data_IF_366010604818
#
_entry.id   IF_366010604818
#
_cell.length_a   1.000
_cell.length_b   1.000
_cell.length_c   1.000
_cell.angle_alpha   90.00
_cell.angle_beta   90.00
_cell.angle_gamma   90.00
#
_symmetry.space_group_name_H-M   'P 1'
#
loop_
_entity.id
_entity.type
_entity.pdbx_description
1 polymer ?
#
# COMPACT_ATOMS: atom_id res chain seq x y z
N UNK A 1 -23.14 0.81 -3.27
CA UNK A 1 -22.04 1.00 -4.05
C UNK A 1 -22.11 1.15 -5.46
N UNK A 2 -22.19 2.08 -5.94
CA UNK A 2 -22.69 2.86 -7.52
C UNK A 2 -21.40 2.25 -8.16
N UNK A 3 -21.59 1.38 -9.08
CA UNK A 3 -21.03 0.94 -10.36
C UNK A 3 -20.61 1.97 -11.36
N UNK A 4 -20.40 2.96 -10.80
CA UNK A 4 -19.88 4.11 -11.84
C UNK A 4 -19.25 3.77 -12.95
N UNK A 5 -19.29 3.75 -14.31
CA UNK A 5 -18.64 3.88 -15.71
C UNK A 5 -18.83 5.39 -15.74
N UNK A 6 -17.07 5.92 -15.27
CA UNK A 6 -17.17 7.29 -16.05
C UNK A 6 -16.44 7.05 -17.49
N UNK A 7 -16.71 8.33 -17.73
CA UNK A 7 -15.81 8.55 -19.48
C UNK A 7 -14.82 10.10 -18.79
N UNK A 8 -14.06 9.60 -19.22
CA UNK A 8 -12.75 10.67 -18.92
C UNK A 8 -12.05 10.68 -20.12
N UNK A 9 -11.74 12.17 -20.47
CA UNK A 9 -10.57 12.49 -21.40
C UNK A 9 -9.25 12.58 -20.93
N UNK A 10 -8.20 11.39 -21.26
CA UNK A 10 -7.34 10.93 -20.91
C UNK A 10 -6.04 11.70 -22.05
N UNK A 11 -5.65 12.76 -20.94
CA UNK A 11 -4.52 13.27 -21.50
C UNK A 11 -3.12 12.53 -21.44
N UNK A 12 -3.00 12.37 -22.91
CA UNK A 12 -2.09 11.63 -23.19
C UNK A 12 -0.34 12.27 -22.98
N UNK A 13 0.80 11.51 -21.84
CA UNK A 13 1.79 12.01 -21.92
C UNK A 13 2.83 12.69 -22.84
N UNK A 14 3.61 13.52 -22.83
CA UNK A 14 4.49 14.05 -24.08
C UNK A 14 3.56 14.74 -25.18
N UNK A 15 2.62 15.31 -24.77
CA UNK A 15 1.63 15.74 -26.05
C UNK A 15 1.53 14.75 -26.92
N UNK A 16 0.85 13.72 -27.14
CA UNK A 16 0.33 13.03 -27.40
C UNK A 16 -1.10 13.13 -28.26
N UNK A 17 -1.81 14.31 -27.39
CA UNK A 17 -3.15 14.36 -27.43
C UNK A 17 -3.77 13.82 -26.59
N UNK A 18 -5.28 14.02 -26.34
CA UNK A 18 -6.66 13.44 -25.34
C UNK A 18 -7.27 12.33 -26.24
N UNK A 19 -7.08 11.45 -25.59
CA UNK A 19 -8.44 10.36 -26.04
C UNK A 19 -9.32 10.06 -25.08
N UNK A 20 -10.90 10.03 -25.32
CA UNK A 20 -11.56 9.29 -25.18
C UNK A 20 -11.67 7.77 -24.04
N UNK A 21 -11.66 7.60 -22.85
CA UNK A 21 -11.39 6.52 -22.23
C UNK A 21 -12.26 6.49 -21.12
N UNK A 22 -12.93 4.92 -20.66
CA UNK A 22 -14.10 4.79 -19.95
C UNK A 22 -13.32 4.26 -18.59
N UNK A 23 -13.17 4.66 -17.25
CA UNK A 23 -12.51 3.77 -16.17
C UNK A 23 -13.85 3.33 -15.58
N UNK A 24 -13.88 1.83 -15.60
CA UNK A 24 -14.69 0.69 -14.79
C UNK A 24 -13.47 -0.08 -14.06
N UNK A 25 -13.91 -0.68 -12.88
CA UNK A 25 -13.13 -1.41 -12.35
C UNK A 25 -11.87 -1.82 -12.13
N UNK A 26 -11.42 -0.27 -12.16
CA UNK A 26 -10.08 0.38 -11.76
C UNK A 26 -9.56 0.42 -12.47
N UNK A 27 -9.67 0.00 -13.50
CA UNK A 27 -8.90 -0.01 -15.11
C UNK A 27 -9.42 1.08 -15.89
N UNK A 28 -8.66 1.15 -17.13
CA UNK A 28 -9.45 1.96 -18.10
C UNK A 28 -9.09 0.77 -19.15
N UNK A 29 -10.53 1.53 -20.00
CA UNK A 29 -11.22 1.06 -21.31
C UNK A 29 -11.06 2.00 -22.30
N UNK A 30 -10.96 1.23 -24.02
CA UNK A 30 -10.99 2.51 -25.09
C UNK A 30 -11.20 1.33 -26.37
N UNK A 31 -12.26 2.03 -27.26
CA UNK A 31 -11.80 1.42 -28.66
C UNK A 31 -11.23 1.15 -29.32
N UNK A 32 -11.21 0.47 -30.32
CA UNK A 32 -9.94 0.36 -31.12
C UNK A 32 -9.65 1.61 -32.09
N UNK A 33 -10.92 2.24 -32.04
CA UNK A 33 -10.87 3.94 -32.79
C UNK A 33 -10.00 4.82 -31.68
N UNK A 34 -10.09 4.43 -30.45
CA UNK A 34 -9.31 5.20 -30.13
C UNK A 34 -8.00 4.83 -29.88
N UNK A 35 -7.89 3.88 -29.86
CA UNK A 35 -6.20 3.40 -29.80
C UNK A 35 -5.64 3.52 -31.44
N UNK A 36 -6.67 3.67 -31.97
CA UNK A 36 -5.53 3.82 -33.37
C UNK A 36 -5.32 5.90 -33.23
N UNK A 37 -5.73 6.21 -32.75
CA UNK A 37 -5.45 7.53 -32.50
C UNK A 37 -4.26 8.02 -31.40
N UNK A 38 -4.07 6.84 -30.47
CA UNK A 38 -3.06 6.83 -29.55
C UNK A 38 -2.22 6.34 -30.22
N UNK A 39 -1.93 5.41 -30.82
CA UNK A 39 -0.62 5.09 -31.75
C UNK A 39 -0.76 5.54 -33.08
N UNK A 40 -1.34 6.30 -33.61
CA UNK A 40 -0.97 6.57 -34.89
C UNK A 40 -1.17 5.71 -36.26
N UNK A 41 -2.03 4.91 -36.09
CA UNK A 41 -2.29 4.16 -36.81
C UNK A 41 -3.66 3.85 -37.26
N UNK A 42 -3.96 2.71 -38.54
CA UNK A 42 -5.32 2.73 -39.09
C UNK A 42 -6.16 1.87 -37.87
N UNK A 43 -7.33 1.69 -37.68
CA UNK A 43 -7.93 0.65 -37.00
C UNK A 43 -8.11 -0.78 -37.37
N UNK A 44 -7.99 -0.65 -38.97
CA UNK A 44 -7.93 -2.39 -39.49
C UNK A 44 -6.08 -2.86 -38.67
N UNK A 45 -5.22 -2.09 -38.48
CA UNK A 45 -4.12 -2.45 -37.99
C UNK A 45 -4.08 -2.94 -36.38
N UNK A 46 -5.08 -1.78 -35.83
CA UNK A 46 -5.08 -2.46 -34.46
C UNK A 46 -5.83 -3.53 -34.41
N UNK A 47 -6.97 -3.73 -35.08
CA UNK A 47 -7.91 -5.01 -35.25
C UNK A 47 -6.69 -6.31 -35.74
N UNK A 48 -5.81 -6.04 -36.63
CA UNK A 48 -5.10 -7.08 -36.64
C UNK A 48 -3.80 -7.59 -35.36
N UNK A 49 -3.57 -6.60 -34.91
CA UNK A 49 -2.65 -7.10 -33.42
C UNK A 49 -3.50 -7.44 -32.51
N UNK A 50 -4.64 -7.02 -32.44
CA UNK A 50 -6.01 -7.60 -31.23
C UNK A 50 -5.84 -8.75 -32.00
N UNK A 51 -6.30 -9.38 -33.06
CA UNK A 51 -6.35 -10.78 -33.61
C UNK A 51 -4.80 -11.74 -32.99
N UNK A 52 -4.11 -10.93 -33.69
CA UNK A 52 -2.84 -12.51 -32.87
C UNK A 52 -2.68 -12.24 -31.58
N UNK A 53 -2.94 -11.44 -30.90
CA UNK A 53 -2.77 -10.89 -29.63
C UNK A 53 -3.35 -12.37 -28.78
N UNK A 54 -4.66 -12.61 -29.30
CA UNK A 54 -5.51 -13.35 -28.73
C UNK A 54 -5.06 -14.67 -29.16
N UNK A 55 -4.97 -14.67 -31.03
CA UNK A 55 -4.55 -16.04 -31.17
C UNK A 55 -3.37 -16.52 -30.67
N UNK A 56 -2.72 -15.97 -30.50
CA UNK A 56 -1.09 -16.39 -29.77
C UNK A 56 -1.20 -17.18 -28.71
N UNK A 57 -2.50 -16.25 -27.80
CA UNK A 57 -2.99 -16.81 -26.31
C UNK A 57 -1.77 -15.73 -25.44
N UNK A 58 -1.84 -14.34 -25.96
CA UNK A 58 -0.98 -13.92 -24.57
C UNK A 58 -1.89 -12.96 -24.01
N UNK A 59 -3.53 -13.01 -24.43
CA UNK A 59 -4.27 -12.53 -23.09
C UNK A 59 -5.24 -13.19 -23.96
N UNK A 60 -6.48 -13.12 -22.96
CA UNK A 60 -8.09 -13.93 -23.30
C UNK A 60 -8.75 -13.14 -23.20
N UNK A 61 -10.06 -13.16 -24.62
CA UNK A 61 -11.16 -12.12 -25.08
C UNK A 61 -11.83 -11.86 -23.82
N UNK A 62 -12.22 -12.71 -23.20
CA UNK A 62 -13.37 -12.50 -22.23
C UNK A 62 -12.68 -11.83 -20.87
N UNK A 63 -11.27 -11.92 -20.29
CA UNK A 63 -10.55 -10.54 -20.04
C UNK A 63 -10.56 -9.12 -19.95
N UNK A 64 -10.59 -9.07 -21.28
CA UNK A 64 -10.13 -7.84 -21.74
C UNK A 64 -10.86 -7.11 -23.10
N UNK A 65 -11.68 -7.87 -23.58
CA UNK A 65 -12.95 -7.09 -24.12
C UNK A 65 -14.53 -6.73 -23.38
N UNK A 66 -14.80 -5.86 -23.27
CA UNK A 66 -16.50 -5.50 -22.31
C UNK A 66 -17.10 -5.24 -23.64
N UNK A 67 -18.02 -5.26 -23.48
CA UNK A 67 -19.40 -4.36 -24.42
C UNK A 67 -19.89 -3.39 -23.44
N UNK A 68 -20.25 -2.67 -23.79
CA UNK A 68 -20.38 -1.16 -23.06
C UNK A 68 -21.24 -0.03 -24.48
N UNK A 69 -22.20 0.37 -23.41
CA UNK A 69 -23.35 0.84 -24.23
C UNK A 69 -22.68 2.62 -24.22
N UNK A 70 -22.62 3.23 -25.82
CA UNK A 70 -21.67 4.35 -26.06
C UNK A 70 -22.91 5.37 -26.79
N UNK A 71 -22.57 6.50 -26.82
CA UNK A 71 -23.76 7.66 -28.01
C UNK A 71 -22.45 7.62 -29.02
N UNK A 72 -23.00 7.17 -30.47
CA UNK A 72 -22.70 7.22 -31.05
C UNK A 72 -23.13 7.97 -32.48
N UNK A 73 -22.33 9.19 -32.78
CA UNK A 73 -23.26 10.33 -33.82
C UNK A 73 -22.73 9.50 -35.29
N UNK A 74 -24.32 9.09 -36.09
CA UNK A 74 -24.54 8.54 -37.40
C UNK A 74 -24.57 9.73 -38.29
N UNK A 75 -24.34 10.50 -38.35
CA UNK A 75 -24.36 11.81 -38.95
C UNK A 75 -25.96 11.80 -39.11
N UNK A 76 -26.21 11.76 -40.35
CA UNK A 76 -28.27 12.25 -40.75
C UNK A 76 -28.74 11.67 -39.66
N UNK A 77 -28.56 10.42 -39.15
CA UNK A 77 -29.31 9.58 -38.41
C UNK A 77 -29.23 9.84 -36.63
N UNK A 78 -28.30 11.07 -36.50
CA UNK A 78 -28.27 11.81 -35.43
C UNK A 78 -27.26 10.91 -34.65
N UNK A 79 -27.55 11.03 -32.84
CA UNK A 79 -26.95 10.02 -32.31
C UNK A 79 -27.21 9.00 -31.85
N UNK A 80 -27.29 7.86 -31.65
CA UNK A 80 -27.58 6.35 -31.36
C UNK A 80 -26.83 5.69 -30.23
N UNK A 81 -27.78 5.02 -29.56
CA UNK A 81 -26.75 4.12 -28.50
C UNK A 81 -26.79 3.37 -29.19
N UNK A 82 -25.42 2.61 -29.27
CA UNK A 82 -24.59 1.38 -29.99
C UNK A 82 -23.88 0.40 -28.64
N UNK A 83 -24.01 -0.96 -28.82
CA UNK A 83 -23.02 -2.04 -27.86
C UNK A 83 -21.61 -1.79 -28.76
N UNK A 84 -20.67 -1.29 -28.12
CA UNK A 84 -19.15 -1.38 -28.89
C UNK A 84 -18.25 -2.25 -27.69
N UNK A 85 -17.45 -2.85 -28.88
CA UNK A 85 -16.13 -3.41 -27.76
C UNK A 85 -15.29 -2.66 -27.48
N UNK A 86 -14.82 -2.45 -25.95
CA UNK A 86 -14.02 -1.44 -25.40
C UNK A 86 -12.89 -2.69 -25.26
N UNK A 87 -11.65 -2.53 -25.00
CA UNK A 87 -10.26 -2.79 -24.77
C UNK A 87 -9.70 -2.40 -23.14
N UNK A 88 -9.60 -3.68 -22.80
CA UNK A 88 -8.41 -3.44 -20.94
C UNK A 88 -7.36 -2.67 -21.47
N UNK A 89 -6.80 -1.76 -20.28
CA UNK A 89 -5.69 -1.88 -20.39
C UNK A 89 -4.66 -2.49 -20.86
N UNK A 90 -4.86 -3.77 -20.40
CA UNK A 90 -3.71 -4.91 -20.40
C UNK A 90 -3.88 -4.99 -22.30
N UNK A 91 -4.63 -5.15 -22.78
CA UNK A 91 -5.03 -5.10 -24.03
C UNK A 91 -4.02 -3.73 -25.48
N UNK A 92 -4.66 -2.59 -24.45
CA UNK A 92 -3.96 -1.11 -24.78
C UNK A 92 -2.24 -1.42 -25.13
N UNK A 93 -1.89 -1.53 -23.68
CA UNK A 93 -0.55 -1.78 -23.49
C UNK A 93 0.37 -2.98 -24.37
N UNK A 94 -0.41 -4.77 -25.08
CA UNK A 94 0.20 -5.19 -25.58
C UNK A 94 0.14 -4.95 -26.99
N UNK A 95 -0.93 -4.15 -27.66
CA UNK A 95 -1.09 -3.48 -28.93
C UNK A 95 0.33 -2.51 -29.21
N UNK A 96 0.41 -1.51 -27.95
CA UNK A 96 1.39 -0.16 -28.23
C UNK A 96 2.79 -0.79 -28.12
N UNK A 97 3.07 -2.29 -27.87
CA UNK A 97 4.49 -2.73 -28.08
C UNK A 97 4.19 -3.49 -29.24
N UNK A 98 3.13 -3.56 -29.87
CA UNK A 98 3.55 -4.53 -31.60
C UNK A 98 3.20 -3.55 -32.33
N UNK A 99 2.56 -2.27 -32.43
CA UNK A 99 2.17 -1.38 -33.09
C UNK A 99 3.60 -0.43 -33.63
N UNK A 100 4.08 -0.47 -34.92
CA UNK A 100 5.35 0.37 -35.72
C UNK A 100 4.95 1.80 -35.77
N UNK A 101 4.86 2.86 -34.77
CA UNK A 101 4.85 3.85 -35.26
C UNK A 101 5.45 5.16 -34.06
N UNK A 102 5.72 5.99 -34.70
CA UNK A 102 6.24 7.47 -33.49
C UNK A 102 5.60 7.26 -32.79
N UNK A 103 4.05 7.00 -32.22
CA UNK A 103 3.73 7.67 -31.20
C UNK A 103 3.94 6.07 -30.45
N UNK A 104 3.59 4.80 -31.10
CA UNK A 104 4.20 4.13 -30.40
C UNK A 104 5.14 3.78 -29.73
N UNK A 105 6.54 4.37 -29.97
CA UNK A 105 7.78 4.60 -29.91
C UNK A 105 7.55 5.53 -28.69
N UNK A 106 6.97 6.57 -28.52
CA UNK A 106 6.75 7.51 -27.32
C UNK A 106 6.50 7.05 -26.17
N UNK A 107 5.06 6.10 -26.48
CA UNK A 107 4.75 5.35 -25.26
C UNK A 107 4.97 4.60 -25.06
N UNK A 108 6.19 3.72 -25.84
CA UNK A 108 7.20 2.66 -25.00
C UNK A 108 8.13 3.29 -23.82
N UNK A 109 8.58 4.56 -24.68
CA UNK A 109 9.69 5.04 -23.98
C UNK A 109 9.10 5.88 -22.31
N UNK A 110 7.62 6.47 -22.29
CA UNK A 110 7.16 7.01 -21.43
C UNK A 110 7.19 5.46 -20.42
N UNK A 111 6.59 4.24 -20.84
CA UNK A 111 5.93 3.12 -19.80
C UNK A 111 7.20 2.61 -19.41
N UNK A 112 8.36 2.31 -20.06
CA UNK A 112 10.10 2.15 -19.95
C UNK A 112 10.15 3.50 -19.12
N UNK A 113 10.14 4.57 -18.76
CA UNK A 113 10.01 5.43 -17.72
C UNK A 113 9.80 5.17 -16.31
N UNK A 114 8.61 5.05 -16.71
CA UNK A 114 7.40 4.71 -15.31
C UNK A 114 8.21 3.44 -14.49
N UNK A 115 8.33 2.40 -15.47
CA UNK A 115 8.79 0.86 -14.87
C UNK A 115 10.45 1.07 -13.95
N UNK A 116 11.32 1.77 -15.28
CA UNK A 116 12.39 2.17 -14.46
C UNK A 116 12.07 3.03 -12.90
N UNK A 117 11.15 4.26 -13.22
CA UNK A 117 11.07 4.77 -11.85
C UNK A 117 10.83 3.66 -10.66
N UNK A 118 9.83 3.69 -10.93
CA UNK A 118 9.26 2.37 -9.90
C UNK A 118 10.11 0.97 -9.44
N UNK A 119 11.04 0.38 -10.39
CA UNK A 119 11.78 -0.41 -10.16
C UNK A 119 13.21 -0.18 -9.16
N UNK A 120 13.42 1.15 -9.56
CA UNK A 120 14.38 2.07 -8.59
C UNK A 120 14.33 2.73 -7.34
N UNK A 121 12.67 3.16 -7.02
CA UNK A 121 12.67 4.06 -6.09
C UNK A 121 11.71 3.29 -5.64
N UNK A 122 10.83 2.15 -5.84
CA UNK A 122 9.64 1.73 -5.04
C UNK A 122 8.56 2.35 -5.33
N UNK A 123 8.37 3.52 -6.03
CA UNK A 123 7.38 4.01 -6.65
C UNK A 123 7.62 4.78 -7.76
N UNK A 124 6.69 5.55 -8.40
CA UNK A 124 6.52 6.02 -9.14
C UNK A 124 4.66 7.18 -9.38
N UNK A 125 5.26 8.61 -8.97
CA UNK A 125 4.46 9.38 -9.06
C UNK A 125 3.83 10.57 -10.31
N UNK A 126 2.45 10.52 -10.36
CA UNK A 126 2.36 12.13 -11.07
C UNK A 126 2.23 13.41 -10.43
N UNK A 127 3.12 14.23 -10.05
CA UNK A 127 3.43 15.31 -9.13
C UNK A 127 2.18 16.22 -9.38
N UNK A 128 2.03 16.70 -10.81
CA UNK A 128 0.98 17.62 -11.66
C UNK A 128 -0.15 16.77 -11.09
N UNK A 129 -0.65 16.20 -11.64
CA UNK A 129 -1.72 15.76 -11.32
C UNK A 129 -2.51 15.31 -10.02
N UNK A 130 -1.50 15.21 -9.10
CA UNK A 130 -1.92 14.91 -7.41
C UNK A 130 -2.16 16.90 -7.00
N UNK A 131 -1.32 17.45 -7.65
CA UNK A 131 -1.24 19.14 -7.21
C UNK A 131 -2.70 19.42 -7.83
N UNK A 132 -3.37 18.93 -8.72
CA UNK A 132 -4.48 19.31 -9.81
C UNK A 132 -6.22 18.55 -9.21
N UNK A 133 -5.68 17.75 -8.51
CA UNK A 133 -6.84 17.23 -8.01
C UNK A 133 -7.51 17.26 -6.65
N UNK A 134 -6.53 18.59 -6.16
CA UNK A 134 -6.74 19.44 -5.06
C UNK A 134 -7.25 18.51 -3.68
N UNK A 135 -6.49 17.94 -3.54
CA UNK A 135 -6.30 16.86 -2.47
C UNK A 135 -7.71 15.72 -2.58
N UNK A 136 -8.28 15.68 -3.61
CA UNK A 136 -9.23 13.95 -3.90
C UNK A 136 -8.73 12.69 -2.63
N UNK A 137 -9.26 11.49 -3.21
CA UNK A 137 -9.08 10.60 -2.41
C UNK A 137 -8.42 10.07 -2.58
N UNK A 138 -7.15 10.28 -3.79
CA UNK A 138 -5.82 9.50 -3.91
C UNK A 138 -4.88 10.38 -3.00
N UNK A 139 -5.20 11.84 -3.35
CA UNK A 139 -3.90 12.07 -2.06
C UNK A 139 -4.46 11.93 -1.06
N UNK A 140 -5.30 11.59 -0.30
CA UNK A 140 -5.47 10.89 1.30
C UNK A 140 -4.91 9.48 1.38
N UNK A 141 -4.99 8.65 0.35
CA UNK A 141 -4.31 7.59 -0.03
C UNK A 141 -3.50 7.39 0.27
N UNK A 142 -2.28 8.68 -0.49
CA UNK A 142 -0.89 8.52 -0.67
C UNK A 142 -0.41 9.16 0.56
N UNK A 143 -1.21 9.84 1.58
CA UNK A 143 -0.58 10.72 2.78
C UNK A 143 -0.72 9.27 4.08
N UNK A 144 -1.62 8.60 3.46
CA UNK A 144 -2.05 6.90 4.69
C UNK A 144 -0.79 6.38 4.10
N UNK A 145 -0.20 6.33 2.89
CA UNK A 145 0.85 5.25 2.98
C UNK A 145 1.96 5.96 3.31
N UNK A 146 2.53 7.22 3.29
CA UNK A 146 3.37 7.49 3.74
C UNK A 146 3.32 7.66 5.25
N UNK A 147 2.26 8.10 5.77
CA UNK A 147 2.46 7.53 7.47
C UNK A 147 2.50 6.48 7.53
N UNK A 148 1.99 5.23 7.59
CA UNK A 148 2.53 4.05 6.95
C UNK A 148 4.08 3.54 7.27
N UNK A 149 4.45 3.85 6.08
CA UNK A 149 5.72 3.31 5.63
C UNK A 149 6.48 4.20 6.86
N UNK A 150 6.51 5.31 7.61
CA UNK A 150 7.04 6.32 8.65
C UNK A 150 7.00 5.32 9.89
N UNK A 151 5.69 5.26 9.85
CA UNK A 151 5.45 4.56 10.97
C UNK A 151 6.27 2.78 11.40
N UNK A 152 6.26 2.30 10.46
CA UNK A 152 7.06 1.02 10.90
C UNK A 152 8.01 1.82 11.33
N UNK A 153 8.58 0.80 12.24
CA UNK A 153 9.52 0.74 13.25
C UNK A 153 11.16 0.63 12.67
N UNK A 154 11.32 0.25 11.94
CA UNK A 154 13.16 -0.27 11.20
C UNK A 154 12.75 1.46 10.49
N UNK A 155 11.94 1.80 10.04
CA UNK A 155 12.10 3.31 9.36
C UNK A 155 11.89 4.82 10.43
N UNK A 156 11.27 4.16 11.10
CA UNK A 156 11.29 5.22 12.52
C UNK A 156 12.08 5.35 13.14
N UNK A 157 12.55 4.18 13.67
CA UNK A 157 13.95 3.81 14.40
C UNK A 157 15.49 4.82 13.23
N UNK A 158 15.68 4.72 12.22
CA UNK A 158 16.64 5.09 11.25
C UNK A 158 16.60 6.44 11.44
N UNK A 159 15.26 7.13 11.13
CA UNK A 159 14.54 8.79 11.09
C UNK A 159 14.91 9.16 12.03
N UNK A 160 14.69 8.81 13.35
CA UNK A 160 15.18 9.31 14.77
C UNK A 160 16.39 8.98 15.38
N UNK A 161 17.40 8.14 14.56
CA UNK A 161 18.44 7.89 14.82
C UNK A 161 18.95 9.48 14.17
N UNK A 162 18.87 9.36 12.67
CA UNK A 162 19.66 10.54 11.93
C UNK A 162 19.01 11.82 12.47
N UNK A 163 17.74 11.78 13.25
CA UNK A 163 17.41 13.15 14.12
C UNK A 163 18.58 13.37 15.56
N UNK A 164 18.81 12.07 15.77
CA UNK A 164 19.86 12.44 16.91
C UNK A 164 21.41 12.27 16.97
N UNK A 165 21.66 11.75 15.62
CA UNK A 165 22.93 12.07 15.27
C UNK A 165 22.85 13.86 15.35
N UNK A 166 22.67 14.35 14.75
CA UNK A 166 22.40 15.84 14.92
C UNK A 166 23.13 16.56 16.09
N UNK A 167 22.36 16.04 17.34
CA UNK A 167 23.00 16.33 18.75
C UNK A 167 23.51 16.54 19.34
N UNK A 168 23.67 17.75 20.06
CA UNK A 168 25.46 18.25 20.17
C UNK A 168 26.32 16.97 21.21
N UNK A 169 25.00 16.00 22.20
CA UNK A 169 25.76 14.92 23.24
C UNK A 169 25.10 13.84 22.31
N UNK A 170 25.39 13.71 21.02
CA UNK A 170 25.12 12.84 20.27
C UNK A 170 26.54 10.97 20.86
N UNK A 171 26.36 10.24 21.23
CA UNK A 171 27.25 9.02 21.24
C UNK A 171 26.61 7.72 20.60
N UNK A 172 26.95 7.52 19.51
CA UNK A 172 26.25 6.12 19.05
C UNK A 172 26.77 4.62 19.74
N UNK A 173 27.89 4.95 20.66
CA UNK A 173 28.16 3.72 21.27
C UNK A 173 27.83 4.07 22.73
N UNK A 174 27.00 5.08 22.95
CA UNK A 174 26.52 4.86 24.27
C UNK A 174 24.87 3.95 24.67
N UNK A 175 24.70 3.55 25.94
CA UNK A 175 23.17 2.96 25.94
C UNK A 175 22.89 4.11 25.89
N UNK A 176 22.67 5.14 26.11
CA UNK A 176 21.76 6.35 26.33
C UNK A 176 21.05 6.63 25.30
N UNK A 177 21.51 6.56 23.81
CA UNK A 177 20.83 6.37 22.84
C UNK A 177 19.67 5.31 22.39
N UNK A 178 20.56 3.78 23.03
CA UNK A 178 19.24 2.78 22.82
C UNK A 178 17.88 3.11 23.83
N UNK A 179 18.35 3.62 25.13
CA UNK A 179 17.28 4.17 26.08
C UNK A 179 16.50 5.09 25.62
N UNK A 180 17.19 5.85 25.21
CA UNK A 180 16.49 7.08 24.60
C UNK A 180 15.48 6.60 23.78
N UNK A 181 16.14 5.71 22.59
CA UNK A 181 15.18 5.41 21.67
C UNK A 181 13.35 4.80 22.37
N UNK A 182 14.35 3.91 22.92
CA UNK A 182 12.95 2.70 23.72
C UNK A 182 12.04 3.87 24.72
N UNK A 183 12.44 5.12 25.43
CA UNK A 183 11.56 5.80 25.61
C UNK A 183 10.67 6.96 24.47
N UNK A 184 11.36 7.27 23.87
CA UNK A 184 10.47 8.25 22.51
C UNK A 184 9.52 6.38 21.83
N UNK A 185 9.73 5.31 21.85
CA UNK A 185 8.93 4.44 21.20
C UNK A 185 7.69 4.48 22.28
N UNK A 186 8.14 4.44 23.46
CA UNK A 186 6.91 3.86 24.49
C UNK A 186 6.17 5.28 24.54
N UNK A 187 6.92 6.58 24.90
CA UNK A 187 5.68 7.35 24.77
C UNK A 187 5.13 7.86 23.95
N UNK A 188 4.97 7.10 22.08
CA UNK A 188 4.27 7.53 21.19
C UNK A 188 3.01 5.91 21.70
N UNK A 189 3.61 4.80 21.59
CA UNK A 189 2.07 3.76 22.23
C UNK A 189 1.70 4.41 23.25
N UNK A 190 2.50 5.11 24.28
CA UNK A 190 1.43 5.51 25.46
C UNK A 190 0.48 6.62 25.04
N UNK A 191 0.26 7.56 24.50
CA UNK A 191 0.01 8.42 23.87
C UNK A 191 -1.48 7.52 22.87
N UNK A 192 -1.10 7.13 22.38
CA UNK A 192 -2.27 6.38 21.33
C UNK A 192 -3.26 5.63 21.87
N UNK A 193 -2.78 4.83 23.25
CA UNK A 193 -3.24 3.45 23.95
C UNK A 193 -3.77 3.31 24.86
N UNK A 194 -2.63 4.37 25.76
CA UNK A 194 -2.48 3.84 27.23
C UNK A 194 -1.40 3.23 27.52
N UNK A 195 -0.51 2.37 26.95
CA UNK A 195 0.12 1.25 27.35
C UNK A 195 1.26 1.57 26.48
N UNK A 196 2.67 0.76 27.21
CA UNK A 196 3.95 0.86 26.37
C UNK A 196 3.63 -0.45 25.16
N UNK A 197 4.50 -0.33 24.64
CA UNK A 197 4.91 -1.65 23.11
C UNK A 197 4.81 -2.91 23.94
N UNK A 198 5.47 -3.10 25.48
CA UNK A 198 5.52 -4.19 25.61
C UNK A 198 3.74 -4.85 26.63
N UNK A 199 3.09 -3.67 27.10
CA UNK A 199 2.14 -3.89 27.43
C UNK A 199 1.37 -4.92 26.78
N UNK A 200 1.16 -3.73 25.67
CA UNK A 200 0.23 -4.37 24.13
C UNK A 200 0.24 -5.29 24.18
N UNK A 201 1.78 -6.10 23.53
CA UNK A 201 1.65 -7.33 23.20
C UNK A 201 1.09 -8.39 24.82
N UNK A 202 1.39 -8.43 25.84
CA UNK A 202 1.10 -8.98 26.75
C UNK A 202 -0.54 -8.82 26.89
N UNK A 203 -1.21 -7.72 27.11
CA UNK A 203 -2.64 -7.58 26.89
C UNK A 203 -3.33 -8.18 25.92
N UNK A 204 -2.08 -8.39 24.47
CA UNK A 204 -3.36 -8.78 23.25
C UNK A 204 -2.95 -9.71 22.46
N UNK A 205 -1.65 -10.69 22.68
CA UNK A 205 -1.36 -11.81 22.54
C UNK A 205 -2.38 -12.91 23.52
N UNK A 206 -2.65 -13.83 22.92
CA UNK A 206 -3.80 -14.41 23.26
C UNK A 206 -3.95 -15.51 22.28
N UNK A 207 -3.43 -16.79 22.46
CA UNK A 207 -3.18 -17.96 21.59
C UNK A 207 -4.88 -18.53 20.61
N UNK A 208 -5.77 -18.14 21.89
CA UNK A 208 -7.06 -18.35 21.97
C UNK A 208 -8.06 -17.90 20.70
N UNK A 209 -7.44 -16.39 20.59
CA UNK A 209 -7.97 -15.39 19.81
C UNK A 209 -7.49 -16.07 18.42
N UNK A 210 -8.25 -15.35 17.49
CA UNK A 210 -7.61 -16.03 15.64
C UNK A 210 -6.56 -14.67 15.10
N UNK A 211 -5.79 -15.62 14.76
CA UNK A 211 -4.29 -15.15 14.32
C UNK A 211 -3.84 -14.29 15.63
N UNK A 212 -3.83 -15.47 16.97
CA UNK A 212 -2.78 -14.68 18.00
C UNK A 212 -3.64 -13.21 18.90
N UNK A 213 -4.66 -12.87 17.94
CA UNK A 213 -5.46 -10.95 17.92
C UNK A 213 -4.23 -10.42 17.44
N UNK A 214 -3.70 -10.83 16.74
CA UNK A 214 -3.08 -10.02 14.82
C UNK A 214 -3.77 -9.85 14.16
N UNK A 215 -3.63 -8.65 14.08
CA UNK A 215 -4.54 -7.44 13.04
C UNK A 215 -4.24 -7.50 12.03
N UNK A 216 -2.54 -7.69 11.96
CA UNK A 216 -1.77 -7.03 10.56
C UNK A 216 -0.70 -8.14 10.67
N UNK A 217 -0.45 -9.14 9.26
CA UNK A 217 0.67 -9.81 9.46
C UNK A 217 0.58 -10.12 7.99
N UNK A 218 1.92 -10.61 7.26
CA UNK A 218 1.69 -11.10 6.00
C UNK A 218 1.38 -12.51 6.25
N UNK A 219 0.65 -12.90 4.89
CA UNK A 219 0.75 -14.62 4.15
C UNK A 219 -0.76 -15.05 4.97
N UNK A 220 -1.00 -16.56 4.71
CA UNK A 220 -2.06 -16.76 5.77
C UNK A 220 -2.22 -17.02 7.30
N UNK A 221 -1.08 -16.87 7.96
CA UNK A 221 -0.90 -17.13 9.35
C UNK A 221 0.64 -16.27 9.51
N UNK A 222 0.30 -15.58 10.56
CA UNK A 222 1.26 -15.00 12.10
C UNK A 222 2.63 -15.74 11.87
N UNK A 223 4.07 -15.04 11.96
CA UNK A 223 4.86 -15.33 11.79
C UNK A 223 5.59 -15.02 13.74
N UNK A 224 6.29 -15.83 14.34
CA UNK A 224 6.81 -15.57 15.81
C UNK A 224 7.73 -13.87 15.78
N UNK A 225 7.94 -13.34 14.80
CA UNK A 225 8.56 -12.18 14.30
C UNK A 225 7.28 -10.92 14.57
N UNK A 226 6.26 -11.29 13.75
CA UNK A 226 5.02 -10.70 13.99
C UNK A 226 4.26 -10.68 15.04
N UNK A 227 4.49 -11.61 15.91
CA UNK A 227 3.80 -12.05 17.34
C UNK A 227 4.25 -11.03 18.05
N UNK A 228 5.67 -10.74 18.09
CA UNK A 228 6.53 -9.70 18.80
C UNK A 228 6.44 -8.60 18.55
N UNK A 229 5.86 -7.88 17.82
CA UNK A 229 5.90 -6.57 17.35
C UNK A 229 4.49 -6.17 17.60
N UNK A 230 4.81 -5.04 18.45
CA UNK A 230 3.45 -4.22 18.99
C UNK A 230 2.74 -3.36 18.41
N UNK A 231 2.63 -3.03 17.47
CA UNK A 231 1.88 -2.70 16.28
C UNK A 231 1.34 -3.59 15.78
N UNK A 232 1.55 -4.78 15.05
CA UNK A 232 0.59 -5.49 14.69
C UNK A 232 -0.55 -5.96 15.43
N UNK A 233 -0.79 -5.65 16.86
CA UNK A 233 -2.24 -6.31 17.74
C UNK A 233 -2.74 -4.68 17.54
N UNK A 234 -2.43 -3.39 16.96
CA UNK A 234 -2.97 -2.18 16.81
C UNK A 234 -4.16 -2.33 15.81
N UNK A 235 -5.28 -1.90 15.86
CA UNK A 235 -6.48 -1.71 15.55
C UNK A 235 -5.84 -0.23 13.89
N UNK A 236 -7.32 -0.06 13.55
CA UNK A 236 -6.63 0.62 12.26
C UNK A 236 -6.91 2.33 12.68
N UNK A 237 -7.51 2.72 13.60
CA UNK A 237 -7.33 4.06 14.60
C UNK A 237 -6.25 4.17 15.02
N UNK A 238 -5.57 3.02 16.20
CA UNK A 238 -4.51 3.24 16.44
C UNK A 238 -3.56 3.65 15.51
N UNK A 239 -3.69 2.79 14.64
CA UNK A 239 -1.98 3.22 13.65
C UNK A 239 -2.52 4.25 12.83
N UNK A 240 -3.29 5.09 12.30
CA UNK A 240 -3.73 6.21 11.94
C UNK A 240 -3.12 7.31 13.36
N UNK A 241 -3.68 6.88 14.34
CA UNK A 241 -3.23 7.98 15.44
C UNK A 241 -1.66 8.38 15.37
N UNK A 242 -0.81 6.56 15.57
CA UNK A 242 0.49 6.70 15.24
C UNK A 242 1.14 6.89 14.60
N UNK A 243 0.68 6.87 13.56
CA UNK A 243 1.06 7.78 12.04
C UNK A 243 1.01 8.69 11.76
N UNK A 244 0.07 9.33 12.42
CA UNK A 244 -0.08 10.94 12.25
C UNK A 244 1.08 11.26 13.38
N UNK A 245 0.98 11.28 14.93
CA UNK A 245 2.01 11.29 15.75
C UNK A 245 3.75 11.37 15.07
N UNK A 246 4.00 10.50 14.93
CA UNK A 246 5.32 9.63 14.15
C UNK A 246 5.77 10.63 13.63
N UNK A 247 4.68 11.12 12.33
CA UNK A 247 4.67 11.78 11.16
C UNK A 247 5.35 13.62 11.67
N UNK A 248 4.26 13.82 12.45
CA UNK A 248 4.62 15.22 13.14
C UNK A 248 5.58 15.48 14.15
N UNK A 249 5.87 14.39 14.98
CA UNK A 249 7.38 14.67 15.40
C UNK A 249 8.59 14.75 14.16
N UNK A 250 8.65 13.48 13.15
CA UNK A 250 9.79 13.72 12.33
C UNK A 250 10.01 14.91 11.31
N UNK A 251 8.63 15.53 10.90
CA UNK A 251 8.39 16.93 10.38
C UNK A 251 8.81 17.76 11.63
N UNK A 252 8.63 17.70 12.74
CA UNK A 252 9.07 19.06 13.29
C UNK A 252 10.67 19.02 13.56
N UNK A 253 10.74 17.29 13.84
CA UNK A 253 12.56 17.76 14.09
C UNK A 253 12.98 17.78 12.54
N UNK A 254 12.70 17.63 11.90
CA UNK A 254 13.70 18.05 10.56
C UNK A 254 13.64 19.50 9.75
N UNK A 255 12.63 20.14 10.35
CA UNK A 255 13.17 21.52 10.62
C UNK A 255 13.90 22.44 11.45
N UNK A 256 13.82 21.59 12.71
CA UNK A 256 14.72 22.62 13.68
C UNK A 256 16.02 21.82 13.02
N UNK A 257 16.40 20.62 12.53
CA UNK A 257 17.67 20.29 12.21
C UNK A 257 17.94 21.81 11.08
N UNK A 258 17.44 21.85 9.89
CA UNK A 258 17.20 22.48 8.70
C UNK A 258 17.89 23.92 9.27
N UNK A 259 17.42 24.34 10.26
CA UNK A 259 17.78 25.60 11.36
C UNK A 259 19.00 25.81 12.11
N UNK A 260 19.85 24.31 12.23
CA UNK A 260 20.88 24.49 12.93
C UNK A 260 21.22 24.82 14.07
N UNK A 261 19.81 24.62 14.94
CA UNK A 261 19.24 25.12 16.51
C UNK A 261 20.53 24.00 17.02
N UNK A 262 21.33 24.14 17.67
CA UNK A 262 22.06 22.76 19.01
C UNK A 262 20.83 22.51 19.37
N UNK A 263 20.86 21.20 19.70
CA UNK A 263 20.09 20.19 20.38
C UNK A 263 20.62 19.52 21.21
N UNK A 264 19.67 19.12 22.12
CA UNK A 264 20.47 18.04 23.13
C UNK A 264 19.53 17.05 22.88
N UNK A 265 19.87 15.53 23.44
CA UNK A 265 18.89 14.33 23.12
C UNK A 265 17.47 14.41 24.40
N UNK A 266 18.16 15.22 25.69
CA UNK A 266 16.72 15.45 26.14
C UNK A 266 16.20 16.54 26.15
N UNK A 267 16.39 17.51 25.09
CA UNK A 267 15.86 18.78 24.55
C UNK A 267 15.04 17.75 23.23
N UNK A 268 15.04 16.87 22.46
CA UNK A 268 14.29 16.32 21.96
C UNK A 268 13.23 15.34 22.76
N UNK A 269 13.57 14.91 23.59
CA UNK A 269 12.43 14.19 24.52
C UNK A 269 11.25 14.89 25.19
N UNK A 270 11.95 16.03 25.14
CA UNK A 270 10.88 17.68 25.74
C UNK A 270 9.96 18.26 24.87
N UNK A 271 10.72 17.76 23.59
CA UNK A 271 9.75 18.27 22.55
C UNK A 271 8.82 17.19 21.96
N UNK A 272 8.97 15.93 22.01
CA UNK A 272 7.94 15.02 21.80
C UNK A 272 6.97 15.20 23.16
N UNK A 273 7.44 15.56 24.21
CA UNK A 273 6.26 15.87 25.44
C UNK A 273 5.68 17.06 24.80
N UNK A 274 6.26 17.98 25.05
CA UNK A 274 5.70 19.35 24.30
C UNK A 274 4.40 19.30 22.85
N UNK A 275 4.68 18.20 21.99
CA UNK A 275 3.61 17.72 20.87
C UNK A 275 2.55 17.04 21.60
N UNK A 276 3.17 16.30 22.12
CA UNK A 276 1.70 15.05 23.00
C UNK A 276 0.84 16.18 23.64
N UNK A 277 1.28 16.88 24.90
CA UNK A 277 0.57 17.61 25.22
C UNK A 277 -0.21 18.91 24.44
N UNK A 278 0.33 19.48 23.48
CA UNK A 278 -0.30 19.81 22.16
C UNK A 278 -1.31 19.55 21.94
N UNK A 279 -1.20 18.25 21.54
CA UNK A 279 -2.39 17.51 20.75
C UNK A 279 -3.39 17.03 21.84
N UNK A 280 -3.60 17.16 23.08
CA UNK A 280 -3.97 16.49 24.30
C UNK A 280 -3.91 15.34 24.53
N UNK A 281 -2.70 14.45 24.19
CA UNK A 281 -2.29 13.18 24.18
C UNK A 281 -1.56 12.78 25.70
N UNK A 282 -1.54 11.86 25.94
CA UNK A 282 -1.53 11.46 27.54
C UNK A 282 -0.13 11.13 27.60
N UNK A 283 0.75 12.08 28.63
CA UNK A 283 1.90 11.56 28.15
C UNK A 283 2.45 10.77 29.61
N UNK A 284 3.45 9.35 28.78
CA UNK A 284 3.88 8.47 29.58
C UNK A 284 4.95 9.59 30.47
N UNK A 285 4.90 8.80 31.93
CA UNK A 285 5.73 8.93 32.83
C UNK A 285 5.69 7.51 33.75
N UNK A 286 7.35 7.10 33.82
CA UNK A 286 7.64 5.89 34.05
C UNK A 286 8.55 5.02 33.22
N UNK A 287 8.39 4.01 33.19
CA UNK A 287 9.00 2.82 33.15
C UNK A 287 8.04 1.68 32.29
N UNK A 288 6.66 1.56 32.05
CA UNK A 288 5.53 0.61 32.18
C UNK A 288 6.01 -0.58 33.31
N UNK A 289 4.84 -1.00 33.30
CA UNK A 289 4.63 -2.19 34.33
C UNK A 289 5.43 -3.84 33.72
N UNK A 290 5.51 -3.66 32.57
CA UNK A 290 5.92 -4.88 31.51
C UNK A 290 7.06 -4.91 30.78
N UNK A 291 8.38 -5.22 31.33
CA UNK A 291 9.80 -5.26 30.68
C UNK A 291 9.34 -5.88 29.37
N UNK A 292 10.38 -5.65 28.56
CA UNK A 292 10.45 -6.20 26.93
C UNK A 292 10.93 -7.40 27.10
N UNK A 293 11.60 -8.21 27.70
CA UNK A 293 11.89 -10.06 27.88
C UNK A 293 10.43 -10.32 28.36
N UNK A 294 9.83 -10.20 29.33
CA UNK A 294 8.21 -10.71 29.56
C UNK A 294 7.37 -10.29 28.64
N UNK A 295 7.40 -9.97 27.70
CA UNK A 295 6.47 -9.38 26.43
C UNK A 295 6.74 -10.04 25.52
N UNK A 296 8.39 -10.50 25.18
CA UNK A 296 8.74 -11.88 24.05
C UNK A 296 8.55 -13.07 24.62
N UNK A 297 8.66 -12.98 25.57
CA UNK A 297 8.52 -14.53 26.30
C UNK A 297 7.12 -14.71 26.47
N UNK A 298 5.81 -13.76 26.57
CA UNK A 298 4.88 -14.44 26.68
C UNK A 298 4.24 -14.30 25.38
N UNK A 299 4.54 -13.24 24.29
CA UNK A 299 4.38 -13.73 22.97
C UNK A 299 4.77 -15.16 22.47
N UNK A 300 6.17 -15.61 22.83
CA UNK A 300 6.93 -16.74 22.21
C UNK A 300 6.15 -18.33 22.77
N UNK A 301 5.31 -17.37 24.24
CA UNK A 301 4.32 -18.92 24.48
C UNK A 301 2.84 -18.67 23.96
N UNK A 302 2.57 -17.81 23.73
CA UNK A 302 1.18 -17.53 23.18
C UNK A 302 1.52 -18.45 21.81
N UNK A 303 2.62 -18.15 20.93
CA UNK A 303 2.61 -18.47 19.81
C UNK A 303 2.30 -19.77 19.50
N UNK A 304 3.27 -20.26 20.48
CA UNK A 304 3.71 -22.12 20.73
C UNK A 304 2.35 -22.70 20.87
N UNK A 305 1.64 -21.77 21.59
CA UNK A 305 0.24 -22.55 21.94
C UNK A 305 -0.61 -22.14 20.73
N UNK A 306 -0.72 -21.41 19.85
CA UNK A 306 -1.39 -20.82 18.83
C UNK A 306 -0.85 -21.85 17.43
N UNK A 307 0.13 -22.37 17.44
CA UNK A 307 1.30 -23.21 16.70
C UNK A 307 0.00 -24.59 16.73
N UNK A 308 0.42 -25.27 18.15
CA UNK A 308 -0.48 -26.40 18.87
C UNK A 308 -1.87 -26.44 18.33
N UNK A 309 -2.69 -25.39 17.83
CA UNK A 309 -4.18 -25.33 17.71
C UNK A 309 -4.52 -25.15 16.28
N UNK A 310 -3.98 -24.49 15.54
CA UNK A 310 -4.06 -24.70 13.83
C UNK A 310 -3.54 -24.99 13.31
N UNK A 311 -4.20 -25.95 12.48
CA UNK A 311 -3.64 -26.86 11.54
C UNK A 311 -2.79 -26.56 10.80
N UNK A 312 -2.05 -27.36 10.08
CA UNK A 312 -1.02 -26.18 8.73
C UNK A 312 -1.42 -26.72 8.02
N UNK A 313 -1.49 -25.43 6.79
CA UNK A 313 -1.63 -26.12 5.64
C UNK A 313 -1.55 -27.20 4.67
N UNK A 314 -0.38 -27.82 4.91
CA UNK A 314 -0.56 -29.72 4.36
C UNK A 314 -1.57 -29.97 5.42
N UNK A 315 -1.57 -30.21 6.50
CA UNK A 315 -2.36 -31.20 7.46
C UNK A 315 -3.88 -30.73 6.65
N UNK A 316 -4.15 -29.58 6.77
CA UNK A 316 -5.65 -29.18 5.92
C UNK A 316 -5.73 -29.49 4.72
N UNK A 317 -5.10 -29.91 3.42
CA UNK A 317 -4.69 -30.03 2.10
C UNK A 317 -4.90 -32.17 2.45
N UNK A 318 -4.14 -32.36 3.29
CA UNK A 318 -4.50 -33.57 3.66
C UNK A 318 -5.69 -34.30 4.04
N UNK A 319 -6.40 -33.45 4.97
CA UNK A 319 -8.17 -33.78 5.14
C UNK A 319 -8.82 -33.52 4.48
N UNK A 320 -9.09 -32.38 3.28
CA UNK A 320 -9.54 -31.75 2.14
C UNK A 320 -9.30 -32.96 1.32
N UNK A 321 -8.28 -33.80 1.14
CA UNK A 321 -7.95 -34.93 -0.02
C UNK A 321 -8.71 -36.03 0.61
N UNK A 322 -8.44 -36.41 1.80
CA UNK A 322 -9.56 -37.90 2.69
C UNK A 322 -10.70 -37.58 2.48
N UNK A 323 -11.32 -35.80 2.63
CA UNK A 323 -12.65 -36.03 2.37
C UNK A 323 -12.87 -35.86 1.02
N UNK A 324 -12.35 -35.76 0.15
CA UNK A 324 -12.98 -35.94 -1.29
C UNK A 324 -12.56 -37.37 -1.65
N UNK A 325 -11.78 -37.94 -1.78
CA UNK A 325 -11.53 -39.37 -1.07
C UNK A 325 -13.21 -39.72 -0.92
N UNK A 326 -13.69 -39.75 0.57
CA UNK A 326 -14.37 -40.43 0.79
C UNK A 326 -16.03 -39.84 0.32
N UNK A 327 -15.41 -38.79 -0.36
CA UNK A 327 -17.29 -38.42 -1.00
C UNK A 327 -17.45 -39.13 -2.41
N UNK A 328 -16.19 -39.14 -3.15
CA UNK A 328 -16.12 -40.24 -4.04
C UNK A 328 -16.67 -41.54 -4.18
N UNK A 329 -16.09 -42.02 -2.84
CA UNK A 329 -16.61 -43.42 -2.73
C UNK A 329 -18.17 -43.56 -2.26
N UNK A 330 -18.96 -42.99 -1.79
CA UNK A 330 -19.89 -42.89 -1.40
C UNK A 330 -21.06 -42.19 -2.64
N UNK A 331 -19.95 -41.73 -3.72
CA UNK A 331 -21.22 -41.79 -5.22
C UNK A 331 -21.05 -42.92 -6.27
N UNK A 332 -20.35 -43.92 -5.82
CA UNK A 332 -20.28 -44.75 -6.58
C UNK A 332 -20.91 -46.31 -5.76
N UNK A 333 -21.46 -45.96 -4.59
CA UNK A 333 -21.54 -47.08 -4.23
C UNK A 333 -23.86 -46.57 -4.55
#
# INVERSE_FOLDING_TARGET
>A
MMNGTEQIQYVMPNGLGTVDVVVKDDTLWCTQKAMSQIFGVGVPAISKHLKNIYAEGELTADATISKMETVVNRGIRGEVNELIDFYSLDAIIAVGYRVSSMKATRFRQWATKILNEYIKKGFAMDDDRLKQLGGGGYWKELLARIRDIRATEKVFYRQVLEIYSTSIDYDPKAAVSQEFFKKVQNKIHYAVHGNTAAEIIVQRADAEKDFMGLLTFRGKQPTLEEARTAKNYLDEKELRAMGQLVSGYLDFAERQAERKQPMTMDDWAKYLDNILTMTGEKLFQGAGTVSHAEAMEHATTEYRKYKQRVISDAEQDYLDTIKYVSDLSKRNE
#
